data_IF_179642216742
#
_entry.id   IF_179642216742
#
_cell.length_a   1.000
_cell.length_b   1.000
_cell.length_c   1.000
_cell.angle_alpha   90.00
_cell.angle_beta   90.00
_cell.angle_gamma   90.00
#
_symmetry.space_group_name_H-M   'P 1'
#
loop_
_entity.id
_entity.type
_entity.pdbx_description
1 polymer ?
#
# COMPACT_ATOMS: atom_id res chain seq x y z
N UNK A 1 1.70 25.99 8.54
CA UNK A 1 0.92 24.99 8.81
C UNK A 1 0.54 24.68 7.17
N UNK A 2 0.56 23.65 6.35
CA UNK A 2 -0.16 23.64 5.06
C UNK A 2 -1.30 23.39 4.94
N UNK A 3 -1.83 23.95 4.33
CA UNK A 3 -3.59 23.51 4.18
C UNK A 3 -3.97 22.34 3.79
N UNK A 4 -5.25 21.85 4.50
CA UNK A 4 -5.65 20.28 4.26
C UNK A 4 -5.96 20.51 2.58
N UNK A 5 -6.51 21.74 1.77
CA UNK A 5 -6.28 22.13 0.67
C UNK A 5 -5.25 21.53 -0.42
N UNK A 6 -4.19 22.44 0.10
CA UNK A 6 -2.84 22.00 -0.21
C UNK A 6 -2.26 20.85 -0.34
N UNK A 7 -2.81 19.95 1.03
CA UNK A 7 -2.19 18.45 0.93
C UNK A 7 -2.94 17.90 -0.41
N UNK A 8 -4.00 17.63 -0.41
CA UNK A 8 -5.10 16.98 -1.68
C UNK A 8 -4.66 17.30 -3.03
N UNK A 9 -4.22 18.65 -3.53
CA UNK A 9 -3.22 19.26 -4.38
C UNK A 9 -2.33 18.56 -4.65
N UNK A 10 -1.34 18.50 -3.61
CA UNK A 10 -0.20 18.01 -4.05
C UNK A 10 -0.10 16.03 -4.31
N UNK A 11 -1.39 15.77 -3.84
CA UNK A 11 -1.32 14.39 -4.19
C UNK A 11 -1.56 14.14 -5.62
N UNK A 12 -2.68 15.22 -5.72
CA UNK A 12 -3.14 14.68 -7.32
C UNK A 12 -2.71 15.12 -7.81
N UNK A 13 -1.85 16.54 -7.68
CA UNK A 13 -0.58 16.38 -8.68
C UNK A 13 0.21 15.52 -9.21
N UNK A 14 0.59 14.99 -7.75
CA UNK A 14 1.84 13.89 -8.19
C UNK A 14 1.31 12.59 -8.76
N UNK A 15 -0.29 11.98 -8.35
CA UNK A 15 -0.96 11.13 -9.40
C UNK A 15 -0.63 11.51 -11.09
N UNK A 16 -1.39 12.92 -11.19
CA UNK A 16 -1.21 13.33 -12.73
C UNK A 16 0.29 13.38 -13.74
N UNK A 17 1.04 13.47 -12.91
CA UNK A 17 2.69 13.23 -13.16
C UNK A 17 2.99 11.88 -13.35
N UNK A 18 2.70 11.27 -12.37
CA UNK A 18 3.13 9.81 -12.40
C UNK A 18 1.88 8.87 -13.53
N UNK A 19 0.75 9.66 -14.18
CA UNK A 19 -0.26 8.93 -15.10
C UNK A 19 0.36 9.33 -16.66
N UNK A 20 1.26 10.52 -16.38
CA UNK A 20 2.18 11.16 -17.87
C UNK A 20 3.29 10.61 -17.86
N UNK A 21 3.98 9.70 -17.18
CA UNK A 21 4.75 9.02 -17.00
C UNK A 21 4.77 7.83 -17.91
N UNK A 22 5.55 7.13 -17.85
CA UNK A 22 5.98 5.38 -18.19
C UNK A 22 6.28 4.87 -16.96
N UNK A 23 6.28 5.20 -15.90
CA UNK A 23 6.53 4.30 -14.69
C UNK A 23 5.51 3.67 -14.06
N UNK A 24 6.08 2.52 -13.25
CA UNK A 24 5.04 1.63 -12.48
C UNK A 24 5.09 2.02 -11.07
N UNK A 25 3.69 2.42 -11.01
CA UNK A 25 3.26 2.99 -9.56
C UNK A 25 2.03 2.83 -9.19
N UNK A 26 2.08 2.60 -7.70
CA UNK A 26 0.59 2.13 -7.02
C UNK A 26 -0.22 3.09 -6.55
N UNK A 27 -1.21 2.87 -6.49
CA UNK A 27 -2.29 3.77 -5.77
C UNK A 27 -2.69 2.71 -5.17
N UNK A 28 -3.26 3.81 -3.75
CA UNK A 28 -4.38 3.02 -2.25
C UNK A 28 -5.33 4.29 -2.19
N UNK A 29 -6.64 3.70 -2.46
CA UNK A 29 -7.22 4.41 -2.34
C UNK A 29 -8.12 4.12 -0.60
N UNK A 30 -7.78 5.15 0.60
CA UNK A 30 -8.37 4.23 1.77
C UNK A 30 -9.89 4.38 2.28
N UNK A 31 -10.61 5.09 1.47
CA UNK A 31 -12.34 5.12 1.64
C UNK A 31 -12.98 3.87 1.14
N UNK A 32 -12.22 3.57 -0.11
CA UNK A 32 -12.94 2.15 -1.24
C UNK A 32 -11.99 1.10 -0.77
N UNK A 33 -10.71 1.45 0.07
CA UNK A 33 -10.27 -0.14 0.32
C UNK A 33 -10.10 -0.58 -0.77
N UNK A 34 -8.81 0.18 -1.83
CA UNK A 34 -8.83 -0.41 -3.03
C UNK A 34 -7.61 0.05 -3.20
N UNK A 35 -6.65 -0.86 -3.94
CA UNK A 35 -5.28 -0.92 -4.35
C UNK A 35 -5.30 -1.34 -5.80
N UNK A 36 -4.44 0.12 -6.87
CA UNK A 36 -4.61 -0.21 -7.97
C UNK A 36 -3.35 -0.40 -8.25
N UNK A 37 -2.24 -0.97 -9.07
CA UNK A 37 -1.01 -0.98 -9.96
C UNK A 37 -1.10 -0.07 -11.40
N UNK A 38 -0.07 0.85 -11.31
CA UNK A 38 -0.41 1.28 -12.63
C UNK A 38 0.85 1.34 -13.64
N UNK A 39 0.63 1.38 -15.09
CA UNK A 39 1.57 1.26 -16.00
C UNK A 39 1.51 3.10 -16.59
N UNK A 40 1.92 4.06 -16.49
CA UNK A 40 1.51 5.47 -16.27
C UNK A 40 0.46 5.19 -16.29
N UNK A 41 -0.42 5.83 -17.39
CA UNK A 41 -2.12 6.36 -17.09
C UNK A 41 -3.15 4.86 -17.31
N UNK A 42 -2.03 3.85 -17.54
CA UNK A 42 -3.00 2.37 -17.70
C UNK A 42 -3.15 1.71 -16.45
N UNK A 43 -4.09 1.23 -15.92
CA UNK A 43 -4.23 0.27 -14.70
C UNK A 43 -4.14 -0.79 -15.26
N UNK A 44 -3.01 -1.87 -14.75
CA UNK A 44 -2.69 -2.65 -14.74
C UNK A 44 -3.08 -4.34 -13.66
N UNK A 45 -3.63 -3.62 -12.56
CA UNK A 45 -4.45 -4.25 -11.61
C UNK A 45 -5.24 -3.66 -10.65
N UNK A 46 -6.36 -4.04 -10.31
CA UNK A 46 -6.94 -3.48 -8.97
C UNK A 46 -6.89 -4.65 -8.50
N UNK A 47 -7.66 -4.61 -7.21
CA UNK A 47 -7.88 -5.11 -6.04
C UNK A 47 -8.04 -4.56 -4.96
N UNK A 48 -8.77 -5.51 -4.21
CA UNK A 48 -9.74 -5.13 -2.64
C UNK A 48 -8.54 -5.34 -1.74
N UNK A 49 -8.50 -4.06 -0.73
CA UNK A 49 -7.49 -4.74 0.39
C UNK A 49 -7.76 -4.44 1.73
N UNK A 50 -7.49 -4.68 2.63
CA UNK A 50 -7.73 -4.13 4.23
C UNK A 50 -6.52 -3.32 5.04
N UNK A 51 -6.62 -2.14 5.25
CA UNK A 51 -5.63 -1.17 5.89
C UNK A 51 -5.59 -1.17 7.43
N UNK A 52 -4.69 0.00 7.73
CA UNK A 52 -5.00 0.26 9.04
C UNK A 52 -6.35 1.01 9.74
N UNK A 53 -6.88 -0.01 10.88
CA UNK A 53 -8.01 0.37 11.60
C UNK A 53 -7.79 1.56 12.46
N UNK A 54 -8.90 2.16 12.72
CA UNK A 54 -8.75 3.65 13.77
C UNK A 54 -8.06 3.89 14.83
N UNK A 55 -7.49 2.83 15.67
CA UNK A 55 -6.66 3.12 16.02
C UNK A 55 -4.98 2.89 15.95
N UNK A 56 -4.87 2.37 14.86
CA UNK A 56 -3.50 2.35 13.94
C UNK A 56 -3.40 2.76 12.87
N UNK A 57 -3.91 3.74 12.42
CA UNK A 57 -4.57 4.24 11.14
C UNK A 57 -3.21 3.76 9.37
N UNK A 58 -3.58 3.50 8.24
CA UNK A 58 -2.41 3.69 7.48
C UNK A 58 -2.61 5.14 7.12
N UNK A 59 -1.28 5.98 6.89
CA UNK A 59 -1.39 7.53 6.76
C UNK A 59 -1.29 7.11 5.25
N UNK A 60 -2.02 8.73 4.73
CA UNK A 60 -2.25 8.71 3.38
C UNK A 60 -0.59 9.53 2.88
N UNK A 61 0.13 9.74 1.76
CA UNK A 61 0.87 10.32 1.61
C UNK A 61 1.61 9.97 0.08
N UNK A 62 3.17 10.05 -0.03
CA UNK A 62 3.47 9.81 -0.90
C UNK A 62 4.68 9.18 -0.78
N UNK A 63 4.77 7.59 -0.68
CA UNK A 63 5.74 7.49 -0.83
C UNK A 63 7.08 6.73 -1.68
N UNK A 64 7.42 5.53 -1.28
CA UNK A 64 8.12 4.61 -2.18
C UNK A 64 8.81 3.40 -1.34
N UNK A 65 8.60 2.05 -2.28
CA UNK A 65 9.11 0.86 -1.88
C UNK A 65 10.57 0.81 -1.69
N UNK A 66 10.47 0.76 -0.03
CA UNK A 66 11.94 0.97 0.28
C UNK A 66 12.74 -0.04 0.50
N UNK A 67 12.02 -1.41 0.39
CA UNK A 67 12.21 -2.85 0.67
C UNK A 67 11.65 -3.77 0.23
N UNK A 68 12.51 -5.16 -0.02
CA UNK A 68 10.98 -5.94 -0.24
C UNK A 68 11.76 -7.66 0.57
N UNK A 69 10.74 -8.09 1.23
CA UNK A 69 11.32 -9.55 1.99
C UNK A 69 10.03 -10.63 1.36
N UNK A 70 10.68 -11.85 0.66
CA UNK A 70 9.76 -12.92 0.24
C UNK A 70 8.70 -13.46 1.29
N UNK A 71 8.87 -13.82 2.54
CA UNK A 71 8.87 -13.88 3.88
C UNK A 71 9.82 -13.44 4.81
N UNK A 72 8.89 -12.75 6.26
CA UNK A 72 9.12 -12.01 6.86
C UNK A 72 8.22 -12.30 8.56
N UNK A 73 9.10 -12.06 9.57
CA UNK A 73 8.43 -12.16 10.77
C UNK A 73 8.23 -10.90 11.19
N UNK A 74 6.83 -10.38 11.82
CA UNK A 74 5.99 -8.91 11.77
C UNK A 74 5.47 -8.90 12.91
N UNK A 75 6.04 -7.60 13.75
CA UNK A 75 5.88 -7.65 15.47
C UNK A 75 5.63 -6.54 15.67
N UNK A 76 4.64 -6.31 16.70
CA UNK A 76 3.73 -4.90 17.17
C UNK A 76 3.80 -5.44 18.73
N UNK A 77 3.13 -4.40 19.10
CA UNK A 77 2.40 -4.58 20.87
C UNK A 77 2.09 -5.62 21.10
N UNK A 78 1.08 -6.03 20.46
CA UNK A 78 -0.30 -7.01 20.41
C UNK A 78 -0.34 -7.45 19.46
N UNK A 79 0.70 -8.09 18.34
CA UNK A 79 0.78 -9.08 17.78
C UNK A 79 2.14 -9.12 17.05
N UNK A 80 2.24 -10.38 17.03
CA UNK A 80 3.68 -11.48 16.83
C UNK A 80 3.22 -12.66 15.50
N UNK A 81 3.10 -12.42 14.15
CA UNK A 81 2.98 -13.23 13.12
C UNK A 81 4.16 -13.61 12.09
N UNK A 82 4.74 -15.20 12.54
CA UNK A 82 5.31 -15.84 11.50
C UNK A 82 4.69 -15.86 10.41
N UNK A 83 6.16 -15.87 9.34
CA UNK A 83 5.75 -15.98 7.97
C UNK A 83 4.70 -15.35 7.00
N UNK A 84 5.32 -14.21 7.43
CA UNK A 84 4.47 -12.91 6.31
C UNK A 84 4.75 -12.92 5.12
N UNK A 85 4.14 -13.26 3.77
CA UNK A 85 5.06 -13.44 2.72
C UNK A 85 4.70 -12.16 1.93
N UNK A 86 5.70 -11.74 1.32
CA UNK A 86 5.59 -11.20 0.14
C UNK A 86 5.60 -9.51 0.47
N UNK A 87 6.05 -8.89 1.75
CA UNK A 87 6.63 -8.07 2.42
C UNK A 87 7.06 -6.41 1.41
N UNK A 88 6.65 -5.51 1.30
CA UNK A 88 6.77 -4.48 1.10
C UNK A 88 6.98 -3.34 1.91
N UNK A 89 8.17 -2.63 2.01
CA UNK A 89 8.15 -2.10 3.18
C UNK A 89 7.99 -0.58 2.36
N UNK A 90 6.79 0.80 3.11
CA UNK A 90 7.30 2.17 2.32
C UNK A 90 7.61 3.26 3.17
N UNK A 91 7.37 2.84 4.73
CA UNK A 91 8.01 3.61 5.87
C UNK A 91 8.13 3.33 7.31
N UNK A 92 8.87 3.44 7.85
CA UNK A 92 8.76 3.47 9.26
C UNK A 92 8.23 1.86 9.73
N UNK A 93 8.31 1.06 9.30
CA UNK A 93 7.68 -0.31 9.37
C UNK A 93 6.24 -0.59 8.70
N UNK A 94 5.77 0.42 8.19
CA UNK A 94 4.55 0.30 7.54
C UNK A 94 4.98 -0.59 6.22
N UNK A 95 4.12 -1.65 5.47
CA UNK A 95 4.77 -2.73 4.51
C UNK A 95 2.85 -2.85 3.82
N UNK A 96 2.99 -3.32 2.39
CA UNK A 96 2.60 -3.90 1.82
C UNK A 96 2.54 -4.91 1.96
N UNK A 97 1.92 -6.63 2.44
CA UNK A 97 2.03 -7.75 2.53
C UNK A 97 0.81 -8.42 2.42
N UNK A 98 0.94 -9.84 1.97
CA UNK A 98 -0.27 -11.14 2.46
C UNK A 98 -0.34 -11.32 3.59
N UNK A 99 -1.75 -10.96 3.78
CA UNK A 99 -2.42 -11.80 5.43
C UNK A 99 -3.39 -13.02 5.06
N UNK A 100 -2.75 -14.22 5.47
CA UNK A 100 -3.14 -15.13 5.05
C UNK A 100 -4.44 -15.73 6.41
N UNK A 101 -3.67 -14.65 7.84
CA UNK A 101 -4.79 -14.76 8.85
C UNK A 101 -6.50 -14.17 8.85
N UNK A 102 -6.38 -13.79 8.22
CA UNK A 102 -7.99 -13.07 7.93
C UNK A 102 -8.15 -13.12 6.40
N UNK A 103 -9.18 -12.59 5.34
CA UNK A 103 -10.52 -12.47 4.76
C UNK A 103 -11.23 -11.36 4.97
N UNK A 104 -10.91 -10.19 6.06
CA UNK A 104 -11.58 -9.12 5.59
C UNK A 104 -11.11 -8.08 4.67
N UNK A 105 -11.05 -8.24 3.34
CA UNK A 105 -10.93 -7.44 2.19
C UNK A 105 -11.81 -6.29 2.46
N UNK A 106 -11.82 -5.12 2.14
CA UNK A 106 -12.88 -4.54 1.87
C UNK A 106 -12.91 -3.71 3.60
N UNK A 107 -12.55 -3.78 4.36
CA UNK A 107 -12.66 -3.74 5.92
C UNK A 107 -11.04 -3.31 6.65
N UNK A 108 -11.18 -1.84 6.94
CA UNK A 108 -9.53 -1.97 8.11
C UNK A 108 -9.26 -2.49 9.12
N UNK A 109 -8.50 -3.37 9.43
CA UNK A 109 -8.24 -4.12 10.37
C UNK A 109 -6.65 -4.44 10.82
N UNK A 110 -5.92 -3.92 10.16
CA UNK A 110 -4.52 -4.26 10.59
C UNK A 110 -4.01 -3.08 11.55
N UNK A 111 -2.76 -2.87 11.91
CA UNK A 111 -2.00 -1.81 12.57
C UNK A 111 -1.58 -0.95 11.66
N UNK A 112 -1.97 -0.86 10.25
CA UNK A 112 -1.39 0.31 9.71
C UNK A 112 -0.68 -0.10 8.42
N UNK A 113 -0.32 -1.52 8.39
CA UNK A 113 -0.08 -1.79 6.92
C UNK A 113 -1.28 -2.55 6.02
N UNK A 114 -1.02 -2.27 4.65
CA UNK A 114 -1.44 -2.69 3.59
C UNK A 114 -1.80 -4.47 3.56
N UNK A 115 -3.16 -4.78 3.70
CA UNK A 115 -3.30 -6.68 3.50
C UNK A 115 -3.89 -6.72 2.31
N UNK A 116 -3.16 -7.54 1.69
CA UNK A 116 -3.50 -8.39 0.43
C UNK A 116 -3.81 -10.05 0.84
N UNK A 117 -4.86 -10.28 -0.51
CA UNK A 117 -4.89 -11.67 -0.50
C UNK A 117 -3.28 -12.15 -1.14
N UNK A 118 -2.92 -13.06 -0.65
CA UNK A 118 -1.61 -13.46 -0.89
C UNK A 118 -1.26 -14.03 -2.02
N UNK A 119 -2.15 -14.17 -2.74
CA UNK A 119 -2.11 -14.38 -4.26
C UNK A 119 -1.63 -13.12 -5.04
N UNK A 120 -2.59 -12.08 -4.33
CA UNK A 120 -2.20 -10.72 -5.02
C UNK A 120 -1.07 -9.97 -4.29
N UNK A 121 -0.92 -10.31 -2.97
CA UNK A 121 0.66 -10.01 -2.54
C UNK A 121 1.63 -10.44 -3.55
N UNK A 122 1.35 -11.73 -3.66
CA UNK A 122 2.51 -12.49 -4.81
C UNK A 122 2.64 -11.51 -6.15
N UNK A 123 1.46 -11.49 -6.96
CA UNK A 123 1.84 -10.71 -8.38
C UNK A 123 2.21 -9.19 -7.50
N UNK A 124 1.94 -8.51 -6.80
CA UNK A 124 2.25 -7.10 -7.01
C UNK A 124 4.01 -6.81 -5.95
N UNK A 125 4.30 -7.89 -5.64
CA UNK A 125 5.61 -8.19 -5.24
C UNK A 125 6.45 -8.65 -6.11
N UNK A 126 5.88 -9.04 -7.09
CA UNK A 126 6.83 -9.43 -8.69
C UNK A 126 6.76 -8.67 -9.66
N UNK A 127 5.70 -7.95 -9.37
CA UNK A 127 5.17 -6.39 -10.56
C UNK A 127 6.08 -5.54 -10.19
N UNK A 128 6.29 -4.99 -8.80
CA UNK A 128 6.80 -3.74 -8.54
C UNK A 128 8.92 -3.86 -8.24
N UNK A 129 8.81 -3.02 -7.95
CA UNK A 129 10.46 -2.74 -7.88
C UNK A 129 10.73 -2.08 -6.77
N UNK A 130 12.18 -1.98 -5.89
CA UNK A 130 12.49 -0.74 -5.07
C UNK A 130 12.44 0.65 -5.63
N UNK A 131 12.19 1.56 -5.62
CA UNK A 131 11.69 2.97 -5.58
C UNK A 131 10.15 3.11 -6.01
N UNK A 132 9.91 2.13 -6.90
CA UNK A 132 8.29 2.06 -7.00
C UNK A 132 7.51 3.18 -6.12
N UNK A 133 6.98 3.78 -6.90
CA UNK A 133 6.11 5.29 -6.01
C UNK A 133 4.90 4.74 -5.79
N UNK A 134 4.73 4.70 -4.54
CA UNK A 134 3.10 4.84 -3.77
C UNK A 134 2.42 5.85 -3.50
N UNK A 135 1.21 5.97 -3.73
CA UNK A 135 0.70 7.43 -3.53
C UNK A 135 -0.84 6.50 -2.53
N UNK A 136 -1.21 7.05 -1.65
CA UNK A 136 -1.64 6.55 -0.55
C UNK A 136 -2.74 7.65 -0.25
N UNK A 137 -4.39 7.78 -0.70
CA UNK A 137 -4.96 8.70 -0.10
C UNK A 137 -6.58 8.67 -0.10
N UNK A 138 -7.16 8.83 0.41
CA UNK A 138 -8.79 9.25 0.31
C UNK A 138 -9.58 8.94 -0.49
#
# INVERSE_FOLDING_TARGET
>A
MVSAQTYQDTLNQKMAILKKSEERWIEVNLSTQRLIAWEGNKPVYAIIISTGKKGTPTIPGIFTIQSKRSIDRMRGADYDIDDVPYAQYYSGGYAIHGAYWHNKFGTPVSHGCINLAVDHAKWLFNWSEISTPLVIHY
#
